data_IF_487404920703
#
_entry.id   IF_487404920703
#
_cell.length_a   1.000
_cell.length_b   1.000
_cell.length_c   1.000
_cell.angle_alpha   90.00
_cell.angle_beta   90.00
_cell.angle_gamma   90.00
#
_symmetry.space_group_name_H-M   'P 1'
#
loop_
_entity.id
_entity.type
_entity.pdbx_description
1 polymer ?
#
# COMPACT_ATOMS: atom_id res chain seq x y z
N UNK A 1 -30.08 36.82 0.59
CA UNK A 1 -29.00 37.29 1.72
C UNK A 1 -28.50 36.03 3.13
N UNK A 2 -27.76 35.46 2.55
CA UNK A 2 -27.38 34.31 4.15
C UNK A 2 -26.45 33.21 3.45
N UNK A 3 -25.18 33.60 4.10
CA UNK A 3 -23.72 33.76 3.92
C UNK A 3 -23.60 32.08 5.29
N UNK A 4 -23.65 30.69 4.18
CA UNK A 4 -23.69 29.67 5.37
C UNK A 4 -22.23 29.63 5.42
N UNK A 5 -21.72 29.73 6.42
CA UNK A 5 -20.44 29.61 7.30
C UNK A 5 -20.10 27.64 6.87
N UNK A 6 -19.42 27.30 6.39
CA UNK A 6 -18.91 25.95 6.23
C UNK A 6 -17.84 25.89 7.35
N UNK A 7 -18.06 25.34 8.54
CA UNK A 7 -17.47 24.87 9.48
C UNK A 7 -16.53 23.91 9.26
N UNK A 8 -15.03 23.73 9.34
CA UNK A 8 -14.09 22.73 9.48
C UNK A 8 -14.26 22.15 10.34
N UNK A 9 -14.51 20.49 9.68
CA UNK A 9 -15.25 19.32 10.84
C UNK A 9 -13.64 18.41 10.70
N UNK A 10 -12.58 19.06 10.51
CA UNK A 10 -11.29 17.90 10.53
C UNK A 10 -10.53 18.71 11.31
N UNK A 11 -10.69 19.54 12.48
CA UNK A 11 -9.38 19.73 13.34
C UNK A 11 -9.71 19.08 14.85
N UNK A 12 -11.14 18.55 15.56
CA UNK A 12 -11.78 17.43 16.63
C UNK A 12 -10.91 16.17 17.35
N UNK A 13 -10.12 15.79 16.61
CA UNK A 13 -9.83 13.82 17.12
C UNK A 13 -8.60 14.14 17.74
N UNK A 14 -8.10 15.22 17.82
CA UNK A 14 -6.59 14.89 18.33
C UNK A 14 -6.65 15.67 19.65
N UNK A 15 -8.07 16.11 20.42
CA UNK A 15 -7.39 17.37 21.84
C UNK A 15 -8.13 16.85 22.76
N UNK A 16 -8.68 15.25 23.32
CA UNK A 16 -9.83 15.02 24.28
C UNK A 16 -8.20 13.91 25.16
N UNK A 17 -7.23 14.88 25.50
CA UNK A 17 -7.33 13.84 26.67
C UNK A 17 -7.44 14.46 28.14
N UNK A 18 -8.61 13.87 28.53
CA UNK A 18 -9.02 14.46 30.11
C UNK A 18 -9.52 12.99 30.32
N UNK A 19 -9.30 12.41 31.66
CA UNK A 19 -9.70 10.90 32.46
C UNK A 19 -10.41 10.40 32.20
N UNK A 20 -10.73 9.05 31.85
CA UNK A 20 -11.36 8.31 31.84
C UNK A 20 -11.21 7.00 32.41
N UNK A 21 -12.07 7.13 33.74
CA UNK A 21 -11.65 5.60 34.34
C UNK A 21 -11.67 4.52 33.62
N UNK A 22 -11.14 3.15 33.85
CA UNK A 22 -10.99 2.33 33.40
C UNK A 22 -12.25 1.23 33.77
N UNK A 23 -12.80 0.70 32.31
CA UNK A 23 -13.17 -0.50 32.40
C UNK A 23 -12.63 -1.37 31.77
N UNK A 24 -12.27 -2.62 32.49
CA UNK A 24 -11.97 -4.29 32.01
C UNK A 24 -12.81 -4.71 31.18
N UNK A 25 -12.38 -4.76 30.15
CA UNK A 25 -12.52 -5.71 28.95
C UNK A 25 -11.59 -6.55 28.39
N UNK A 26 -11.55 -7.84 28.37
CA UNK A 26 -10.42 -8.76 27.78
C UNK A 26 -9.28 -8.44 27.62
N UNK A 27 -7.97 -8.29 28.25
CA UNK A 27 -7.04 -7.93 28.11
C UNK A 27 -5.85 -8.43 27.80
N UNK A 28 -5.49 -7.90 26.60
CA UNK A 28 -3.47 -7.57 26.74
C UNK A 28 -3.39 -6.15 27.59
N UNK A 29 -2.54 -6.61 28.51
CA UNK A 29 -1.95 -5.43 28.32
C UNK A 29 -1.52 -4.57 27.91
N UNK A 30 -1.23 -3.55 27.18
CA UNK A 30 -0.90 -2.47 26.64
C UNK A 30 -0.23 -1.94 27.91
N UNK A 31 1.03 -2.63 27.96
CA UNK A 31 2.08 -2.12 28.58
C UNK A 31 2.45 -0.19 28.05
N UNK A 32 1.85 1.05 28.91
CA UNK A 32 2.60 2.19 28.41
C UNK A 32 3.79 2.18 27.58
N UNK A 33 4.30 2.19 26.98
CA UNK A 33 5.28 2.34 25.92
C UNK A 33 5.48 3.97 26.19
N UNK A 34 6.30 4.29 26.95
CA UNK A 34 6.77 5.59 27.66
C UNK A 34 7.52 6.58 26.25
N UNK A 35 7.43 5.62 25.11
CA UNK A 35 8.20 6.23 24.06
C UNK A 35 7.56 6.05 22.67
N UNK A 36 6.74 5.91 22.66
CA UNK A 36 5.58 5.23 20.98
C UNK A 36 6.12 5.93 20.07
N UNK A 37 7.14 7.15 20.27
CA UNK A 37 7.43 7.48 18.99
C UNK A 37 8.37 6.89 18.45
N UNK A 38 9.10 6.36 19.20
CA UNK A 38 10.10 5.66 18.97
C UNK A 38 9.82 3.76 18.61
N UNK A 39 8.76 3.90 18.45
CA UNK A 39 7.99 2.28 18.27
C UNK A 39 8.09 2.54 16.72
N UNK A 40 8.39 1.18 15.95
CA UNK A 40 8.20 0.91 14.51
C UNK A 40 6.62 0.89 13.65
N UNK A 41 7.14 1.04 12.48
CA UNK A 41 5.75 1.62 11.40
C UNK A 41 5.81 0.01 11.44
N UNK A 42 4.26 -0.46 11.18
CA UNK A 42 3.98 -1.91 11.12
C UNK A 42 3.50 -1.53 9.68
N UNK A 43 4.24 -2.48 8.45
CA UNK A 43 3.77 -1.73 7.20
C UNK A 43 3.76 -3.77 6.66
N UNK A 44 2.34 -4.36 6.06
CA UNK A 44 1.99 -5.27 5.51
C UNK A 44 1.54 -5.37 4.02
N UNK A 45 1.26 -6.30 3.84
CA UNK A 45 1.07 -6.82 2.40
C UNK A 45 0.67 -8.18 2.17
N UNK A 46 0.10 -9.05 1.09
CA UNK A 46 -0.69 -9.70 0.90
C UNK A 46 0.72 -10.83 0.30
N UNK A 47 1.87 -10.36 0.42
CA UNK A 47 2.97 -11.10 -0.75
C UNK A 47 4.31 -10.02 -0.31
N UNK A 48 5.05 -10.00 -1.05
CA UNK A 48 6.71 -9.50 -0.87
C UNK A 48 6.18 -8.20 -1.95
N UNK A 49 4.98 -7.96 -2.50
CA UNK A 49 4.46 -6.78 -3.29
C UNK A 49 4.85 -5.56 -2.43
N UNK A 50 4.34 -5.86 -1.07
CA UNK A 50 4.60 -4.28 -0.46
C UNK A 50 5.71 -3.42 -0.27
N UNK A 51 6.64 -4.43 -0.54
CA UNK A 51 8.21 -4.08 -0.64
C UNK A 51 8.56 -3.20 -1.20
N UNK A 52 7.54 -2.75 -2.14
CA UNK A 52 7.64 -1.25 -3.31
C UNK A 52 7.37 -0.23 -2.42
N UNK A 53 6.01 -0.10 -1.38
CA UNK A 53 5.73 0.92 -1.07
C UNK A 53 6.66 1.17 0.53
N UNK A 54 7.12 0.02 1.17
CA UNK A 54 8.42 0.25 2.04
C UNK A 54 9.29 0.66 1.61
N UNK A 55 9.82 0.73 0.70
CA UNK A 55 10.68 1.56 -0.19
C UNK A 55 10.28 2.97 -0.15
N UNK A 56 9.50 3.44 -0.78
CA UNK A 56 9.14 4.99 -0.31
C UNK A 56 9.08 5.42 1.12
N UNK A 57 8.15 4.51 1.70
CA UNK A 57 8.27 4.56 3.55
C UNK A 57 9.88 5.10 3.52
N UNK A 58 10.68 3.93 4.01
CA UNK A 58 12.32 4.38 4.26
C UNK A 58 12.56 5.89 3.06
N UNK A 59 12.15 6.05 2.26
CA UNK A 59 13.10 7.35 1.39
C UNK A 59 12.36 8.73 2.08
N UNK A 60 11.14 8.24 2.36
CA UNK A 60 10.58 9.47 3.31
C UNK A 60 10.68 9.86 4.19
N UNK A 61 10.58 8.75 5.24
CA UNK A 61 11.53 9.22 6.46
C UNK A 61 12.08 8.37 7.15
N UNK A 62 13.46 8.18 6.59
CA UNK A 62 14.56 7.29 6.70
C UNK A 62 14.88 7.44 8.52
N UNK A 63 14.26 7.65 8.86
CA UNK A 63 14.86 7.74 10.24
C UNK A 63 13.90 6.87 11.26
N UNK A 64 12.58 6.44 10.37
CA UNK A 64 11.81 5.73 10.84
C UNK A 64 12.13 4.11 11.19
N UNK A 65 12.01 3.78 11.99
CA UNK A 65 11.80 2.13 11.88
C UNK A 65 11.02 1.27 11.75
N UNK A 66 10.92 0.36 10.76
CA UNK A 66 9.84 -0.62 10.05
C UNK A 66 9.95 -1.98 10.75
N UNK A 67 8.79 -2.38 11.25
CA UNK A 67 8.43 -4.27 10.91
C UNK A 67 7.84 -3.95 9.16
N UNK A 68 8.10 -4.71 8.26
CA UNK A 68 7.32 -5.48 7.05
C UNK A 68 6.96 -6.89 7.40
N UNK A 69 5.69 -7.07 6.92
CA UNK A 69 5.06 -8.40 6.86
C UNK A 69 4.23 -8.70 5.92
N UNK A 70 5.02 -9.54 5.11
CA UNK A 70 4.57 -10.30 3.70
C UNK A 70 3.76 -11.41 3.94
N UNK A 71 2.79 -11.50 3.48
CA UNK A 71 1.26 -13.03 3.86
C UNK A 71 1.67 -13.68 2.85
N UNK A 72 3.01 -14.12 1.91
CA UNK A 72 3.04 -15.08 0.72
C UNK A 72 2.53 -16.13 1.14
N UNK A 73 2.38 -16.79 2.03
CA UNK A 73 1.73 -18.32 2.30
C UNK A 73 0.37 -18.16 1.55
N UNK A 74 -0.43 -16.86 1.62
CA UNK A 74 -1.87 -16.51 1.24
C UNK A 74 -2.01 -16.02 0.41
N UNK A 75 -0.39 -15.78 -0.11
CA UNK A 75 -0.92 -14.96 -1.83
C UNK A 75 -1.65 -15.90 -2.97
N UNK A 76 -2.33 -15.56 -4.05
CA UNK A 76 -2.90 -13.98 -3.78
C UNK A 76 -3.84 -13.89 -3.02
N UNK A 77 -4.02 -12.49 -2.74
CA UNK A 77 -5.14 -12.31 -2.19
C UNK A 77 -6.47 -11.82 -3.16
N UNK A 78 -5.94 -11.17 -4.15
CA UNK A 78 -7.03 -11.06 -5.27
C UNK A 78 -7.88 -11.96 -6.33
N UNK A 79 -7.36 -13.90 -5.72
CA UNK A 79 -8.43 -14.45 -5.93
C UNK A 79 -9.39 -15.11 -5.09
N UNK A 80 -9.26 -13.95 -4.10
CA UNK A 80 -10.07 -15.23 -2.36
C UNK A 80 -11.70 -14.32 -2.45
N UNK A 81 -12.40 -14.88 -1.53
CA UNK A 81 -13.45 -13.84 -1.35
C UNK A 81 -13.15 -12.63 -0.62
N UNK A 82 -14.16 -12.05 -0.23
CA UNK A 82 -14.48 -10.60 0.88
C UNK A 82 -13.95 -11.35 2.23
N UNK A 83 -14.72 -11.60 2.55
CA UNK A 83 -14.81 -12.50 3.99
C UNK A 83 -13.38 -12.90 4.21
N UNK A 84 -12.67 -13.90 3.07
CA UNK A 84 -11.05 -14.68 3.60
C UNK A 84 -9.93 -13.24 3.36
N UNK A 85 -10.03 -12.29 2.74
CA UNK A 85 -9.01 -10.95 2.53
C UNK A 85 -9.59 -10.43 3.83
N UNK A 86 -10.55 -10.27 4.54
CA UNK A 86 -11.16 -9.73 5.70
C UNK A 86 -10.26 -9.87 6.86
N UNK A 87 -10.72 -11.44 7.09
CA UNK A 87 -9.88 -12.13 8.10
C UNK A 87 -8.38 -12.46 7.92
N UNK A 88 -7.65 -12.47 6.71
CA UNK A 88 -6.48 -12.35 6.76
C UNK A 88 -5.71 -11.00 6.92
N UNK A 89 -6.52 -10.01 6.73
CA UNK A 89 -6.33 -8.66 6.46
C UNK A 89 -5.89 -8.21 8.29
N UNK A 90 -7.12 -8.71 9.13
CA UNK A 90 -7.00 -8.72 10.31
C UNK A 90 -5.78 -9.34 11.55
N UNK A 91 -5.56 -10.30 10.64
CA UNK A 91 -4.65 -11.38 11.56
C UNK A 91 -3.61 -10.95 10.96
N UNK A 92 -3.15 -10.39 10.09
CA UNK A 92 -1.83 -9.77 9.49
C UNK A 92 -1.50 -8.14 10.60
N UNK A 93 -2.86 -7.38 11.17
CA UNK A 93 -3.06 -6.41 11.44
C UNK A 93 -2.63 -6.20 12.71
N UNK A 94 -2.94 -7.92 13.85
CA UNK A 94 -2.90 -8.16 14.82
C UNK A 94 -1.71 -8.85 15.31
N UNK A 95 -0.62 -9.28 14.18
CA UNK A 95 0.89 -9.70 14.29
C UNK A 95 1.37 -8.76 14.44
N UNK A 96 1.22 -7.80 13.82
CA UNK A 96 1.88 -6.45 14.06
C UNK A 96 1.49 -5.70 14.50
N UNK A 97 0.64 -5.51 15.27
CA UNK A 97 0.36 -4.90 16.68
C UNK A 97 0.81 -5.22 17.99
N UNK A 98 0.59 -6.71 17.83
CA UNK A 98 1.61 -7.45 19.30
C UNK A 98 3.14 -7.48 18.84
N UNK A 99 3.37 -6.78 17.91
CA UNK A 99 4.90 -6.58 18.01
C UNK A 99 4.93 -5.12 18.23
N UNK A 100 4.11 -4.23 18.61
CA UNK A 100 4.15 -3.02 19.60
C UNK A 100 4.59 -1.70 18.60
N UNK A 101 4.03 -1.58 16.73
CA UNK A 101 3.85 -0.90 16.54
C UNK A 101 2.80 0.99 16.31
N UNK A 102 3.62 1.53 16.13
CA UNK A 102 2.89 2.54 16.52
C UNK A 102 1.71 3.19 15.33
N UNK A 103 1.82 3.19 13.93
CA UNK A 103 1.09 2.97 13.07
C UNK A 103 0.98 1.75 12.38
N UNK A 104 -0.06 1.64 11.19
CA UNK A 104 -0.01 0.49 10.43
C UNK A 104 -0.32 0.88 9.25
N UNK A 105 0.68 0.46 8.36
CA UNK A 105 0.32 0.87 6.70
C UNK A 105 -0.35 -0.54 5.73
N UNK A 106 -1.62 -0.78 5.55
CA UNK A 106 -1.90 -1.65 4.73
C UNK A 106 -1.50 -1.54 3.33
N UNK A 107 -0.26 -1.66 2.80
CA UNK A 107 0.40 -1.25 1.38
C UNK A 107 -0.53 -2.25 0.34
N UNK A 108 -0.86 -3.78 0.47
CA UNK A 108 -1.82 -4.39 -0.16
C UNK A 108 -3.10 -3.68 -1.15
N UNK A 109 -3.14 -3.09 -2.58
CA UNK A 109 -4.54 -2.27 -2.94
C UNK A 109 -5.76 -3.38 -2.37
N UNK A 110 -5.84 -5.10 -2.48
CA UNK A 110 -6.94 -5.41 -2.43
C UNK A 110 -7.36 -5.56 -0.60
N UNK A 111 -6.35 -6.07 0.02
CA UNK A 111 -6.79 -5.67 1.75
C UNK A 111 -6.91 -4.48 1.68
N UNK A 112 -6.40 -3.30 1.34
CA UNK A 112 -7.08 -2.06 1.55
C UNK A 112 -8.34 -1.37 1.15
N UNK A 113 -8.80 -1.78 0.00
CA UNK A 113 -10.65 -2.04 -0.34
C UNK A 113 -11.06 -3.22 0.51
N UNK A 114 -10.82 -3.99 1.10
CA UNK A 114 -11.68 -4.94 1.62
C UNK A 114 -11.84 -4.73 3.36
N UNK A 115 -10.81 -3.91 3.75
CA UNK A 115 -10.93 -3.94 5.24
C UNK A 115 -10.47 -3.01 5.90
N UNK A 116 -9.72 -1.49 5.26
CA UNK A 116 -9.28 -0.71 5.87
C UNK A 116 -10.11 0.11 6.64
N UNK A 117 -11.70 0.08 6.33
CA UNK A 117 -12.69 0.58 7.11
C UNK A 117 -12.69 -0.07 8.62
N UNK A 118 -12.72 -1.46 8.47
CA UNK A 118 -12.24 -2.07 9.36
C UNK A 118 -11.71 -1.82 10.59
N UNK A 119 -10.32 -1.54 9.93
CA UNK A 119 -9.50 -1.54 10.86
C UNK A 119 -9.14 -0.66 11.54
N UNK A 120 -9.76 1.14 10.48
CA UNK A 120 -9.70 2.30 10.99
C UNK A 120 -10.63 2.07 12.32
N UNK A 121 -12.12 1.41 12.35
CA UNK A 121 -13.42 1.38 13.61
C UNK A 121 -12.43 0.44 14.31
N UNK A 122 -11.81 -0.47 14.56
CA UNK A 122 -11.48 -1.49 15.53
C UNK A 122 -10.36 -0.75 16.06
N UNK A 123 -9.29 -0.03 15.67
CA UNK A 123 -7.96 0.71 16.12
C UNK A 123 -7.67 1.84 15.78
N UNK A 124 -9.07 2.98 16.30
CA UNK A 124 -9.45 4.20 16.24
C UNK A 124 -7.95 5.23 16.26
N UNK A 125 -7.85 4.81 17.79
CA UNK A 125 -6.60 5.60 18.74
C UNK A 125 -5.07 5.66 17.94
N UNK A 126 -5.15 4.68 16.82
CA UNK A 126 -3.45 4.90 16.09
C UNK A 126 -4.02 4.82 14.85
N UNK A 127 -3.17 5.88 13.75
CA UNK A 127 -2.89 5.97 12.36
C UNK A 127 -3.07 4.55 11.47
N UNK A 128 -3.98 4.35 10.54
CA UNK A 128 -3.79 3.24 9.83
C UNK A 128 -4.31 3.78 8.87
N UNK A 129 -3.22 3.64 7.63
CA UNK A 129 -3.01 4.04 6.64
C UNK A 129 -3.34 2.95 5.67
N UNK A 130 -4.13 2.94 4.18
CA UNK A 130 -4.24 2.15 3.64
C UNK A 130 -3.50 2.87 2.13
N UNK A 131 -3.29 2.18 1.04
CA UNK A 131 -2.75 2.34 0.15
C UNK A 131 -3.80 2.89 -1.27
N UNK A 132 -3.79 3.62 -1.67
CA UNK A 132 -4.93 4.11 -2.86
C UNK A 132 -4.01 4.41 -4.12
N UNK A 133 -4.63 3.54 -5.37
CA UNK A 133 -4.31 3.60 -6.77
C UNK A 133 -3.86 5.02 -7.75
N UNK A 134 -3.05 5.33 -7.75
CA UNK A 134 -2.45 7.04 -8.31
C UNK A 134 -3.32 7.50 -9.23
N UNK A 135 -4.76 7.00 -9.28
CA UNK A 135 -5.79 7.75 -10.42
C UNK A 135 -5.51 8.98 -10.72
N UNK A 136 -5.55 9.96 -9.36
CA UNK A 136 -5.63 11.21 -9.12
C UNK A 136 -4.25 11.70 -10.17
N UNK A 137 -3.01 11.27 -10.12
CA UNK A 137 -2.02 12.25 -10.67
C UNK A 137 -1.89 11.68 -12.02
N UNK A 138 -2.70 10.41 -12.51
CA UNK A 138 -2.36 9.70 -13.96
C UNK A 138 -3.99 10.67 -14.75
N UNK A 139 -4.96 11.48 -14.38
CA UNK A 139 -5.77 11.96 -14.74
C UNK A 139 -5.91 13.65 -15.31
N UNK A 140 -4.38 13.77 -14.04
CA UNK A 140 -4.14 14.96 -14.56
C UNK A 140 -2.61 14.92 -15.39
N UNK A 141 -2.31 14.01 -16.12
CA UNK A 141 -1.26 14.14 -16.71
C UNK A 141 -1.37 14.69 -17.80
N UNK A 142 -2.23 15.25 -18.32
CA UNK A 142 -2.84 15.95 -19.97
C UNK A 142 -4.27 16.00 -20.03
N UNK A 143 -4.69 16.17 -21.01
CA UNK A 143 -5.94 17.09 -21.40
C UNK A 143 -7.10 15.91 -22.07
N UNK A 144 -7.91 15.13 -21.19
CA UNK A 144 -8.69 14.09 -20.99
C UNK A 144 -7.71 13.00 -21.29
N UNK A 145 -6.98 12.34 -20.48
CA UNK A 145 -5.89 11.23 -21.03
C UNK A 145 -7.17 9.89 -21.11
N UNK A 146 -6.18 9.07 -21.80
CA UNK A 146 -6.68 7.51 -21.75
C UNK A 146 -5.99 6.54 -20.08
N UNK A 147 -6.35 6.70 -19.27
CA UNK A 147 -5.79 6.00 -18.18
C UNK A 147 -6.30 4.17 -18.12
N UNK A 148 -4.94 3.76 -18.16
CA UNK A 148 -5.38 2.00 -17.79
C UNK A 148 -4.83 1.59 -16.64
N UNK A 149 -5.77 1.13 -15.55
CA UNK A 149 -5.37 0.62 -14.77
C UNK A 149 -5.47 -0.82 -14.01
N UNK A 150 -4.19 -1.13 -14.04
CA UNK A 150 -4.02 -2.67 -14.41
C UNK A 150 -4.32 -3.02 -12.53
N UNK A 151 -4.89 -3.62 -12.09
CA UNK A 151 -5.33 -3.95 -10.98
C UNK A 151 -5.45 -5.62 -10.97
N UNK A 152 -5.42 -6.38 -9.55
CA UNK A 152 -6.24 -7.35 -9.58
C UNK A 152 -7.88 -7.40 -9.83
N UNK A 153 -8.53 -8.85 -10.48
CA UNK A 153 -9.65 -8.67 -10.35
C UNK A 153 -10.42 -8.61 -9.52
N UNK A 154 -10.34 -8.89 -8.31
CA UNK A 154 -11.11 -8.20 -6.73
C UNK A 154 -10.72 -7.15 -6.26
N UNK A 155 -9.63 -5.91 -6.78
CA UNK A 155 -9.47 -5.00 -6.78
C UNK A 155 -10.52 -4.18 -7.33
N UNK A 156 -10.50 -4.59 -8.86
CA UNK A 156 -11.46 -3.89 -10.13
C UNK A 156 -12.72 -4.52 -9.60
N UNK A 157 -13.40 -5.09 -8.70
CA UNK A 157 -14.63 -5.58 -8.10
C UNK A 157 -15.38 -4.52 -7.12
N UNK A 158 -14.38 -4.23 -6.30
CA UNK A 158 -14.86 -3.81 -5.04
C UNK A 158 -15.52 -2.15 -5.12
N UNK A 159 -16.72 -2.26 -4.58
CA UNK A 159 -17.26 -0.63 -4.33
C UNK A 159 -16.19 0.21 -4.36
N UNK A 160 -15.04 0.65 -2.91
CA UNK A 160 -14.26 1.24 -2.86
C UNK A 160 -13.29 1.64 -4.31
N UNK A 161 -13.39 1.38 -5.12
CA UNK A 161 -11.98 1.05 -6.10
C UNK A 161 -13.42 1.81 -7.21
N UNK A 162 -14.66 1.03 -7.25
CA UNK A 162 -15.88 2.06 -8.25
C UNK A 162 -15.85 3.55 -7.85
N UNK A 163 -16.02 3.63 -6.91
CA UNK A 163 -16.23 5.06 -6.37
C UNK A 163 -15.00 5.84 -6.45
N UNK A 164 -13.60 5.40 -6.38
CA UNK A 164 -12.81 6.04 -6.89
C UNK A 164 -12.73 6.63 -8.03
N UNK A 165 -13.16 5.55 -9.34
CA UNK A 165 -13.21 5.47 -10.34
C UNK A 165 -14.08 6.61 -11.00
N UNK A 166 -15.36 6.38 -11.05
CA UNK A 166 -16.58 7.99 -10.77
C UNK A 166 -16.37 9.03 -10.44
N UNK A 167 -15.32 9.10 -9.41
CA UNK A 167 -15.09 10.40 -9.49
C UNK A 167 -14.10 11.00 -10.27
N UNK A 168 -13.46 10.56 -11.13
CA UNK A 168 -12.43 10.86 -12.18
C UNK A 168 -13.03 10.83 -13.64
N UNK A 169 -14.38 10.25 -13.33
CA UNK A 169 -14.68 9.89 -15.23
C UNK A 169 -15.02 10.82 -15.88
N UNK A 170 -14.95 12.36 -15.46
CA UNK A 170 -15.13 13.75 -16.14
C UNK A 170 -14.14 14.05 -16.66
N UNK A 171 -12.81 13.43 -16.09
CA UNK A 171 -11.76 13.97 -16.49
C UNK A 171 -10.71 13.17 -17.13
N UNK A 172 -10.93 11.75 -17.60
CA UNK A 172 -9.91 10.57 -18.01
C UNK A 172 -11.12 9.87 -18.63
N UNK A 173 -10.72 9.15 -20.07
CA UNK A 173 -11.23 7.87 -20.17
C UNK A 173 -10.24 6.64 -19.44
N UNK A 174 -10.94 6.11 -18.20
CA UNK A 174 -10.56 5.00 -17.13
C UNK A 174 -10.97 3.91 -17.55
N UNK A 175 -9.72 2.73 -18.50
CA UNK A 175 -9.98 1.54 -18.82
C UNK A 175 -9.26 0.63 -17.36
N UNK A 176 -10.50 -0.73 -17.39
CA UNK A 176 -9.71 -1.54 -16.41
C UNK A 176 -9.16 -2.75 -16.77
N UNK A 177 -7.52 -2.87 -16.81
CA UNK A 177 -7.32 -4.19 -16.98
C UNK A 177 -7.07 -4.76 -16.08
N UNK A 178 -7.62 -5.93 -15.71
CA UNK A 178 -7.54 -7.28 -14.79
C UNK A 178 -6.55 -8.06 -15.29
N UNK A 179 -5.00 -8.09 -14.40
CA UNK A 179 -3.98 -8.95 -14.55
C UNK A 179 -4.04 -10.33 -13.68
N UNK A 180 -4.74 -11.35 -13.91
CA UNK A 180 -4.25 -12.16 -13.19
C UNK A 180 -3.17 -12.73 -13.05
N UNK A 181 -2.44 -13.54 -12.64
CA UNK A 181 -1.26 -14.03 -13.00
C UNK A 181 -0.20 -13.37 -12.88
N UNK A 182 -0.21 -12.20 -12.60
CA UNK A 182 1.13 -11.33 -12.76
C UNK A 182 1.73 -11.06 -11.41
N UNK A 183 0.81 -11.46 -10.12
CA UNK A 183 1.35 -11.50 -8.96
C UNK A 183 1.96 -12.76 -8.25
N UNK A 184 2.16 -13.67 -9.21
CA UNK A 184 2.75 -15.11 -9.40
C UNK A 184 4.03 -14.83 -10.03
N UNK A 185 4.47 -14.04 -10.60
CA UNK A 185 5.87 -13.91 -11.56
C UNK A 185 6.24 -13.34 -10.56
N UNK A 186 5.61 -12.34 -9.59
CA UNK A 186 6.59 -11.63 -8.69
C UNK A 186 6.87 -11.80 -7.70
N UNK A 187 5.82 -12.78 -6.83
CA UNK A 187 6.36 -13.62 -6.04
C UNK A 187 6.89 -15.33 -6.39
N UNK A 188 7.46 -14.99 -7.64
CA UNK A 188 8.66 -16.32 -8.01
C UNK A 188 9.98 -15.84 -8.09
N UNK A 189 9.51 -14.30 -7.77
CA UNK A 189 10.92 -13.30 -8.31
C UNK A 189 11.17 -13.27 -9.87
N UNK A 190 10.74 -13.93 -10.98
CA UNK A 190 10.48 -13.25 -12.19
C UNK A 190 10.43 -11.87 -12.71
N UNK A 191 11.02 -11.10 -12.39
CA UNK A 191 11.03 -9.23 -12.85
C UNK A 191 11.04 -9.18 -14.23
N UNK A 192 11.70 -9.70 -14.76
CA UNK A 192 12.00 -9.58 -16.61
C UNK A 192 12.19 -10.87 -17.12
N UNK A 193 12.42 -10.92 -18.27
CA UNK A 193 12.68 -12.04 -19.34
C UNK A 193 11.43 -12.21 -20.83
N UNK A 194 11.96 -12.91 -21.06
CA UNK A 194 10.76 -13.58 -22.14
C UNK A 194 9.79 -14.00 -22.14
N UNK A 195 9.26 -14.75 -21.16
CA UNK A 195 8.25 -15.23 -20.51
C UNK A 195 7.22 -14.06 -20.19
N UNK A 196 7.59 -13.13 -19.26
CA UNK A 196 6.93 -11.96 -18.68
C UNK A 196 6.81 -11.19 -19.82
N UNK A 197 7.43 -11.16 -20.51
CA UNK A 197 7.33 -10.01 -21.45
C UNK A 197 6.14 -10.83 -22.51
N UNK A 198 6.33 -11.69 -23.35
CA UNK A 198 4.70 -12.10 -23.73
C UNK A 198 3.47 -12.05 -22.85
N UNK A 199 3.74 -12.80 -21.58
CA UNK A 199 2.36 -12.66 -20.60
C UNK A 199 1.88 -11.26 -20.70
N UNK A 200 2.79 -10.20 -20.68
CA UNK A 200 1.88 -8.84 -20.68
C UNK A 200 1.87 -8.51 -21.63
N UNK A 201 2.33 -8.49 -22.67
CA UNK A 201 1.85 -8.49 -24.47
C UNK A 201 1.07 -8.71 -24.82
N UNK A 202 0.19 -10.00 -23.77
CA UNK A 202 -1.34 -11.03 -24.57
C UNK A 202 -2.37 -10.03 -23.66
N UNK A 203 -1.87 -9.29 -22.30
CA UNK A 203 -2.38 -8.64 -21.82
C UNK A 203 -2.49 -6.81 -22.64
N UNK A 204 -1.72 -6.57 -22.85
CA UNK A 204 -1.49 -5.10 -23.71
C UNK A 204 -2.20 -5.34 -24.73
N UNK A 205 -2.44 -6.28 -25.49
CA UNK A 205 -2.95 -6.76 -27.03
C UNK A 205 -4.18 -6.03 -27.37
N UNK A 206 -5.24 -5.65 -26.62
CA UNK A 206 -6.41 -5.16 -27.03
C UNK A 206 -6.18 -3.40 -26.87
N UNK A 207 -5.01 -2.96 -26.52
CA UNK A 207 -4.95 -1.66 -26.36
C UNK A 207 -4.12 -1.34 -27.09
N UNK A 208 -3.12 -1.94 -28.70
CA UNK A 208 -2.12 -1.59 -29.16
C UNK A 208 -3.10 -0.92 -30.36
N UNK A 209 -4.23 -0.93 -30.75
CA UNK A 209 -5.22 -0.11 -31.69
C UNK A 209 -5.58 1.32 -31.32
N UNK A 210 -5.77 1.16 -30.18
CA UNK A 210 -5.61 2.66 -29.37
C UNK A 210 -5.31 3.07 -28.27
N UNK A 211 -3.72 3.42 -28.30
CA UNK A 211 -2.84 3.46 -27.30
C UNK A 211 -3.28 4.42 -26.21
N UNK A 212 -2.69 3.74 -24.91
CA UNK A 212 -2.78 4.52 -23.87
C UNK A 212 -1.94 5.92 -23.35
N UNK A 213 -2.54 6.93 -22.75
CA UNK A 213 -1.30 7.59 -22.19
C UNK A 213 -0.83 7.67 -20.86
N UNK A 214 -1.16 6.95 -20.21
CA UNK A 214 -1.07 7.09 -18.86
C UNK A 214 -1.28 5.12 -18.79
N UNK A 215 -0.62 4.52 -17.36
CA UNK A 215 -0.93 3.53 -16.77
C UNK A 215 -0.85 3.73 -15.14
N UNK A 216 -1.80 3.25 -14.83
CA UNK A 216 -1.80 3.46 -12.86
C UNK A 216 -1.37 2.04 -12.85
N UNK A 217 -0.78 1.40 -12.11
CA UNK A 217 -0.11 0.46 -11.47
C UNK A 217 -1.15 0.16 -9.83
N UNK A 218 -2.18 -0.29 -10.22
CA UNK A 218 -2.86 -0.70 -9.22
C UNK A 218 -3.05 -1.64 -8.31
N UNK A 219 -1.88 -2.86 -8.19
CA UNK A 219 -1.12 -3.66 -7.08
C UNK A 219 0.16 -3.47 -6.86
N UNK A 220 0.36 -3.60 -5.81
CA UNK A 220 2.22 -3.30 -4.95
C UNK A 220 3.03 -4.77 -5.94
N UNK A 221 2.49 -5.41 -6.09
CA UNK A 221 3.97 -6.51 -7.16
C UNK A 221 4.12 -5.26 -8.28
N UNK A 222 2.93 -4.86 -9.09
CA UNK A 222 3.65 -4.42 -10.30
C UNK A 222 4.53 -3.20 -11.05
N UNK A 223 4.88 -2.18 -9.64
CA UNK A 223 6.31 -1.79 -9.68
C UNK A 223 7.32 -2.66 -10.05
N UNK A 224 7.94 -3.62 -9.66
CA UNK A 224 8.58 -4.49 -9.65
C UNK A 224 8.63 -5.52 -11.53
N UNK A 225 7.85 -5.44 -12.14
CA UNK A 225 8.37 -5.13 -13.95
C UNK A 225 7.61 -4.11 -14.22
N UNK A 226 7.99 -2.85 -13.95
CA UNK A 226 7.54 -1.46 -14.54
C UNK A 226 8.53 -0.93 -15.53
N UNK A 227 9.40 -1.85 -15.81
CA UNK A 227 10.35 -1.67 -16.90
C UNK A 227 10.27 -2.24 -18.13
N UNK A 228 9.71 -3.78 -17.85
CA UNK A 228 9.01 -4.09 -18.37
C UNK A 228 7.35 -3.94 -19.32
N UNK A 229 6.76 -3.38 -18.81
CA UNK A 229 5.53 -2.80 -19.33
C UNK A 229 6.08 -1.04 -19.83
N UNK A 230 6.68 -0.81 -19.57
CA UNK A 230 7.20 0.43 -19.80
C UNK A 230 7.61 0.43 -21.77
N UNK A 231 8.62 -0.78 -21.53
CA UNK A 231 9.49 -1.05 -22.39
C UNK A 231 8.07 -1.72 -23.65
N UNK A 232 6.94 -2.30 -23.37
CA UNK A 232 6.17 -3.34 -24.27
C UNK A 232 5.23 -1.46 -24.71
N UNK A 233 4.53 -0.73 -23.76
CA UNK A 233 3.89 0.30 -23.73
C UNK A 233 4.51 1.41 -24.66
N UNK A 234 5.94 1.54 -24.39
CA UNK A 234 6.33 2.85 -25.46
C UNK A 234 6.82 4.15 -23.97
N UNK A 235 8.10 4.76 -24.56
CA UNK A 235 8.26 5.51 -23.63
C UNK A 235 7.40 6.53 -23.17
N UNK A 236 6.79 6.99 -24.49
CA UNK A 236 5.57 7.94 -24.38
C UNK A 236 4.47 7.61 -23.13
N UNK A 237 4.20 6.58 -22.81
CA UNK A 237 3.15 6.59 -21.50
C UNK A 237 3.79 6.55 -19.90
N UNK A 238 3.08 7.25 -19.48
CA UNK A 238 3.47 8.09 -18.21
C UNK A 238 2.80 6.48 -17.12
N UNK A 239 3.87 5.89 -16.37
CA UNK A 239 3.08 4.68 -15.54
C UNK A 239 3.37 6.01 -13.76
N UNK A 240 2.45 5.32 -13.23
CA UNK A 240 1.68 6.01 -12.08
C UNK A 240 1.53 4.69 -11.09
N UNK A 241 2.22 4.88 -9.50
CA UNK A 241 2.04 3.78 -8.23
C UNK A 241 1.24 4.39 -7.53
N UNK A 242 1.02 4.08 -6.37
CA UNK A 242 0.28 4.39 -5.34
C UNK A 242 1.54 4.55 -4.15
N UNK A 243 2.64 4.14 -3.73
CA UNK A 243 3.96 3.93 -3.00
C UNK A 243 4.54 5.12 -2.48
N UNK A 244 4.49 6.52 -3.26
CA UNK A 244 5.14 7.83 -3.06
C UNK A 244 4.12 8.33 -2.31
N UNK A 245 2.52 8.17 -2.51
CA UNK A 245 1.26 9.09 -2.71
C UNK A 245 1.12 8.39 -0.79
N UNK A 246 1.47 6.92 -0.58
CA UNK A 246 0.74 6.16 0.89
C UNK A 246 2.02 6.82 1.75
N UNK A 247 3.37 7.06 1.32
CA UNK A 247 4.54 7.05 2.51
C UNK A 247 4.32 8.55 2.42
N UNK A 248 3.87 9.89 1.38
CA UNK A 248 3.24 11.37 1.84
C UNK A 248 2.58 11.05 2.98
N UNK A 249 1.39 10.52 3.15
CA UNK A 249 0.15 10.56 4.12
C UNK A 249 0.26 9.62 5.70
N UNK A 250 1.07 8.70 4.99
CA UNK A 250 1.98 8.21 6.36
C UNK A 250 2.58 8.84 7.43
N UNK A 251 3.45 9.94 6.70
CA UNK A 251 3.85 10.66 7.55
C UNK A 251 3.33 12.32 7.85
N UNK A 252 2.35 12.23 7.15
CA UNK A 252 1.07 13.52 7.42
C UNK A 252 0.75 13.39 8.76
N UNK A 253 -0.01 11.73 9.03
CA UNK A 253 -0.67 11.22 9.80
C UNK A 253 0.20 11.14 11.55
N UNK A 254 1.72 10.61 10.84
CA UNK A 254 2.56 10.74 12.07
C UNK A 254 2.79 12.13 12.77
N UNK A 255 2.85 12.67 12.14
CA UNK A 255 2.85 14.53 12.47
C UNK A 255 1.53 14.90 12.76
N UNK A 256 0.40 15.02 12.49
CA UNK A 256 -0.71 15.01 13.18
C UNK A 256 -1.08 14.31 14.56
N UNK A 257 -0.38 12.96 14.70
CA UNK A 257 -0.08 12.75 16.05
C UNK A 257 0.57 12.97 16.75
N UNK A 258 1.72 13.34 16.50
CA UNK A 258 3.19 13.87 17.10
C UNK A 258 3.88 12.23 17.30
N UNK A 259 3.69 11.51 16.53
CA UNK A 259 4.55 9.89 16.46
C UNK A 259 5.16 9.91 15.79
N UNK A 260 5.76 11.11 14.89
CA UNK A 260 7.23 11.03 14.16
C UNK A 260 8.86 11.03 15.52
N UNK A 261 9.20 9.85 14.79
CA UNK A 261 10.76 9.35 15.41
C UNK A 261 11.51 10.63 15.51
N UNK A 262 12.24 10.77 16.62
CA UNK A 262 12.93 12.05 16.99
C UNK A 262 14.52 11.48 16.67
N UNK A 263 14.86 10.85 16.29
CA UNK A 263 16.25 10.10 15.45
C UNK A 263 16.89 10.98 15.05
N UNK A 264 17.47 11.16 14.80
CA UNK A 264 18.91 11.48 14.02
C UNK A 264 19.43 10.73 13.41
N UNK A 265 20.11 9.47 13.37
CA UNK A 265 19.71 8.45 12.79
C UNK A 265 19.18 7.03 11.10
N UNK A 266 19.85 7.01 10.80
CA UNK A 266 18.99 5.82 10.39
C UNK A 266 18.16 4.68 10.76
N UNK A 267 16.86 4.94 10.59
CA UNK A 267 15.87 3.73 11.14
C UNK A 267 16.59 2.27 10.60
N UNK A 268 15.69 1.65 11.32
CA UNK A 268 15.79 0.02 10.63
C UNK A 268 14.56 -0.68 9.62
N UNK A 269 15.06 -1.58 9.42
CA UNK A 269 14.09 -2.29 8.22
C UNK A 269 13.69 -3.84 9.10
N UNK A 270 12.89 -4.11 9.33
CA UNK A 270 12.59 -5.69 9.88
C UNK A 270 12.04 -6.25 8.80
N UNK A 271 12.27 -7.25 8.91
CA UNK A 271 11.55 -8.31 7.63
C UNK A 271 11.03 -9.34 7.46
N UNK A 272 9.59 -9.88 7.55
CA UNK A 272 9.02 -10.76 7.94
C UNK A 272 7.99 -11.35 7.71
N UNK A 273 8.11 -12.94 6.75
CA UNK A 273 7.16 -13.45 6.00
C UNK A 273 6.22 -14.41 6.25
N UNK A 274 5.29 -14.73 6.01
CA UNK A 274 4.27 -15.73 6.52
C UNK A 274 4.79 -17.17 5.84
N UNK A 275 5.72 -17.21 4.95
CA UNK A 275 6.72 -18.37 4.51
C UNK A 275 7.85 -18.25 4.81
N UNK A 276 8.41 -18.54 5.84
CA UNK A 276 9.82 -18.44 6.85
C UNK A 276 10.44 -19.58 6.33
N UNK A 277 10.55 -19.00 4.57
CA UNK A 277 11.60 -19.65 4.07
C UNK A 277 13.34 -18.70 3.37
N UNK A 278 13.79 -19.55 3.47
CA UNK A 278 15.48 -18.80 3.40
C UNK A 278 15.66 -17.77 1.94
N UNK A 279 14.53 -18.91 0.86
CA UNK A 279 14.43 -18.08 -0.66
C UNK A 279 13.71 -16.68 -0.42
N UNK A 280 12.79 -17.09 0.27
CA UNK A 280 11.55 -15.73 0.32
C UNK A 280 12.57 -14.54 0.64
N UNK A 281 13.12 -15.02 2.18
CA UNK A 281 13.74 -13.98 2.82
C UNK A 281 15.07 -13.22 1.48
N UNK A 282 15.67 -14.30 0.87
CA UNK A 282 16.78 -13.73 -0.25
C UNK A 282 15.60 -12.62 -1.27
N UNK A 283 14.65 -12.94 -1.89
CA UNK A 283 13.69 -12.06 -2.69
C UNK A 283 13.46 -10.73 -2.02
N UNK A 284 12.45 -10.82 -0.76
CA UNK A 284 12.24 -9.41 0.14
C UNK A 284 13.48 -8.53 0.20
N UNK A 285 15.14 -8.98 0.61
CA UNK A 285 15.98 -8.39 0.76
C UNK A 285 16.07 -7.84 -0.60
N UNK A 286 16.44 -8.36 -1.80
CA UNK A 286 16.55 -8.30 -3.40
C UNK A 286 15.89 -6.88 -4.27
N UNK A 287 14.33 -7.47 -4.06
CA UNK A 287 13.60 -6.31 -3.75
C UNK A 287 13.24 -5.22 -3.22
N UNK A 288 13.71 -4.92 -1.90
CA UNK A 288 14.17 -3.42 -1.22
C UNK A 288 15.13 -3.29 -1.80
N UNK A 289 16.44 -4.08 -1.93
CA UNK A 289 17.56 -3.22 -2.48
C UNK A 289 17.69 -3.07 -3.64
N UNK A 290 16.31 -3.53 -5.04
CA UNK A 290 16.53 -3.07 -6.18
C UNK A 290 15.97 -1.69 -6.78
N UNK A 291 16.07 -0.74 -5.78
CA UNK A 291 16.13 0.77 -5.78
C UNK A 291 17.25 1.59 -5.39
N UNK A 292 17.00 3.07 -5.56
CA UNK A 292 17.94 4.07 -4.74
C UNK A 292 17.77 4.32 -3.21
N UNK A 293 16.84 3.36 -2.54
CA UNK A 293 16.93 3.50 -0.74
C UNK A 293 17.80 2.23 -0.69
N UNK A 294 18.62 3.38 0.11
CA UNK A 294 19.76 2.18 1.09
C UNK A 294 18.80 1.88 2.96
N UNK A 295 18.25 0.30 3.13
CA UNK A 295 17.84 0.39 4.11
C UNK A 295 18.78 -0.43 4.86
N UNK A 296 18.83 -0.53 6.05
CA UNK A 296 19.60 -0.86 7.13
C UNK A 296 18.31 -2.20 7.54
N UNK A 297 18.62 -3.59 7.02
CA UNK A 297 17.86 -4.28 7.21
C UNK A 297 18.73 -5.33 8.79
N UNK A 298 17.75 -5.28 9.67
CA UNK A 298 17.72 -5.93 10.94
C UNK A 298 17.49 -7.33 10.73
N UNK A 299 19.31 -8.29 11.30
CA UNK A 299 19.29 -9.01 11.53
C UNK A 299 18.52 -10.19 12.05
#
# INVERSE_FOLDING_TARGET
CDRIKRTDRTQTLCHAHGERKRGSLGGIAVEKYENRQECPIGVFDSGVGGISVLRELVAQMPNENYIFFGDSKNAPYGTKTLEEVQKLTCADAEYLLSRGVKALVVACNTATSAAIRILREKYADMPVIGIEPALKPAVHAGGHPRVLVMATPMTLREEKFHALMQRFESDAEILRLPCPGLVEYVEQGVLEGAELEAFLANLFEPYQSHPVDCVVLGCTHYPFVRETIQKLLGAGVQIFDGGAGTARETERRLKDCGLCSGRAQQGTVELCNSLASEQMKQLEIRLLQSGTVQAIIKK
#
